data_IF_663214629773
#
_entry.id   IF_663214629773
#
_cell.length_a   1.000
_cell.length_b   1.000
_cell.length_c   1.000
_cell.angle_alpha   90.00
_cell.angle_beta   90.00
_cell.angle_gamma   90.00
#
_symmetry.space_group_name_H-M   'P 1'
#
loop_
_entity.id
_entity.type
_entity.pdbx_description
1 polymer ?
#
# COMPACT_ATOMS: atom_id res chain seq x y z
N UNK A 1 1.47 -20.27 -4.85
CA UNK A 1 2.95 -19.42 -4.25
C UNK A 1 2.03 -18.22 -4.80
N UNK A 2 1.80 -16.71 -4.18
CA UNK A 2 1.77 -15.84 -4.55
C UNK A 2 2.91 -14.90 -4.84
N UNK A 3 3.49 -14.37 -6.59
CA UNK A 3 4.57 -14.04 -6.68
C UNK A 3 4.96 -12.06 -6.17
N UNK A 4 6.19 -11.69 -6.74
CA UNK A 4 6.52 -10.62 -6.39
C UNK A 4 5.58 -9.44 -7.22
N UNK A 5 5.02 -10.05 -8.22
CA UNK A 5 4.34 -9.15 -9.00
C UNK A 5 2.68 -8.91 -8.63
N UNK A 6 2.15 -10.00 -7.75
CA UNK A 6 0.68 -10.01 -7.19
C UNK A 6 1.10 -9.18 -6.23
N UNK A 7 2.35 -9.53 -5.56
CA UNK A 7 1.79 -8.28 -4.06
C UNK A 7 2.04 -7.12 -4.15
N UNK A 8 3.26 -6.68 -5.40
CA UNK A 8 3.45 -5.09 -6.31
C UNK A 8 1.66 -4.75 -6.17
N UNK A 9 1.39 -5.33 -7.33
CA UNK A 9 -0.25 -4.97 -7.75
C UNK A 9 -1.18 -4.83 -6.72
N UNK A 10 -1.34 -6.03 -5.55
CA UNK A 10 -2.04 -5.85 -4.49
C UNK A 10 -1.35 -4.54 -3.60
N UNK A 11 -0.46 -3.95 -3.63
CA UNK A 11 -0.04 -2.52 -2.62
C UNK A 11 -0.83 -1.67 -3.82
N UNK A 12 -0.33 -1.58 -4.84
CA UNK A 12 -0.21 -0.21 -5.78
C UNK A 12 -2.09 -0.32 -5.93
N UNK A 13 -2.49 -1.14 -5.79
CA UNK A 13 -4.59 -0.94 -5.71
C UNK A 13 -4.90 -0.26 -4.44
N UNK A 14 -4.55 -0.74 -3.53
CA UNK A 14 -4.61 -0.06 -2.42
C UNK A 14 -4.62 1.42 -2.22
N UNK A 15 -3.30 1.59 -2.84
CA UNK A 15 -2.58 3.26 -2.97
C UNK A 15 -4.44 3.70 -3.75
N UNK A 16 -4.10 3.50 -4.49
CA UNK A 16 -5.14 3.89 -5.56
C UNK A 16 -6.45 3.80 -5.61
N UNK A 17 -6.95 2.83 -4.80
CA UNK A 17 -8.20 3.55 -4.08
C UNK A 17 -8.70 4.06 -3.26
N UNK A 18 -7.24 4.12 -2.40
CA UNK A 18 -7.32 5.52 -1.51
C UNK A 18 -7.40 6.90 -2.39
N UNK A 19 -6.38 7.36 -2.77
CA UNK A 19 -6.85 8.12 -3.76
C UNK A 19 -7.69 8.33 -4.72
N UNK A 20 -8.51 7.52 -5.48
CA UNK A 20 -10.16 7.72 -5.46
C UNK A 20 -10.68 8.18 -4.44
N UNK A 21 -10.23 7.48 -3.53
CA UNK A 21 -11.36 7.91 -1.78
C UNK A 21 -11.63 9.48 -1.02
N UNK A 22 -10.40 9.78 -2.02
CA UNK A 22 -10.73 11.68 -1.56
C UNK A 22 -11.67 12.18 -2.36
N UNK A 23 -12.14 11.65 -3.64
CA UNK A 23 -12.71 12.70 -4.58
C UNK A 23 -14.45 11.85 -4.03
N UNK A 24 -14.41 10.77 -3.48
CA UNK A 24 -15.68 10.36 -3.51
C UNK A 24 -16.07 10.16 -2.19
N UNK A 25 -15.28 10.30 -1.10
CA UNK A 25 -15.43 10.36 0.03
C UNK A 25 -15.83 8.30 0.71
N UNK A 26 -15.73 7.54 -0.24
CA UNK A 26 -16.36 6.23 -0.66
C UNK A 26 -15.10 5.56 -0.85
N UNK A 27 -14.79 4.24 0.10
CA UNK A 27 -13.52 3.44 -0.25
C UNK A 27 -13.72 1.83 -0.05
N UNK A 28 -13.35 1.40 -1.23
CA UNK A 28 -13.30 -0.09 -1.09
C UNK A 28 -12.17 -0.51 -1.38
N UNK A 29 -11.64 -1.62 -0.86
CA UNK A 29 -9.91 -2.37 -1.03
C UNK A 29 -10.11 -3.74 -1.50
N UNK A 30 -11.57 -4.24 -1.74
CA UNK A 30 -12.20 -5.49 -2.28
C UNK A 30 -12.41 -5.61 -3.80
N UNK A 31 -12.35 -4.22 -4.47
CA UNK A 31 -12.42 -4.21 -6.02
C UNK A 31 -11.64 -3.77 -6.38
N UNK A 32 -10.48 -4.46 -6.69
CA UNK A 32 -9.40 -4.93 -7.43
C UNK A 32 -9.75 -6.08 -8.77
N UNK A 33 -8.58 -5.07 -9.54
CA UNK A 33 -8.37 -6.04 -10.94
C UNK A 33 -7.20 -7.31 -10.69
N UNK A 34 -7.63 -7.84 -10.86
CA UNK A 34 -6.60 -9.36 -10.75
C UNK A 34 -6.47 -9.64 -12.10
N UNK A 35 -5.13 -9.91 -12.22
CA UNK A 35 -4.38 -10.72 -13.51
C UNK A 35 -4.11 -9.56 -14.59
N UNK A 36 -3.81 -8.66 -13.93
CA UNK A 36 -3.50 -7.35 -14.71
C UNK A 36 -1.97 -7.47 -15.30
N UNK A 37 -1.52 -6.91 -16.55
CA UNK A 37 0.10 -6.41 -16.75
C UNK A 37 0.93 -5.87 -15.38
N UNK A 38 0.58 -5.10 -14.50
CA UNK A 38 1.38 -4.61 -13.55
C UNK A 38 1.91 -6.27 -12.99
N UNK A 39 1.36 -7.44 -13.13
CA UNK A 39 2.26 -8.47 -12.22
C UNK A 39 3.60 -8.97 -13.32
N UNK A 40 3.43 -8.97 -14.28
CA UNK A 40 3.94 -9.52 -15.10
C UNK A 40 5.26 -8.74 -15.63
N UNK A 41 4.29 -7.50 -16.23
CA UNK A 41 5.28 -6.49 -17.37
C UNK A 41 5.79 -5.59 -15.95
N UNK A 42 7.23 -5.16 -16.31
CA UNK A 42 8.04 -4.54 -15.16
C UNK A 42 7.69 -2.84 -15.58
N UNK A 43 7.61 -2.54 -17.34
CA UNK A 43 6.91 -1.07 -17.71
C UNK A 43 5.81 -0.65 -17.79
N UNK A 44 4.47 -2.05 -17.29
CA UNK A 44 3.57 -1.66 -16.78
C UNK A 44 3.51 -1.32 -15.55
N UNK A 45 4.53 -1.52 -14.12
CA UNK A 45 4.36 -1.77 -13.12
C UNK A 45 5.15 -0.32 -12.56
N UNK A 46 5.92 -0.10 -13.59
CA UNK A 46 7.06 1.71 -13.49
C UNK A 46 5.53 2.40 -14.02
N UNK A 47 5.02 2.54 -15.06
CA UNK A 47 4.34 3.34 -15.54
C UNK A 47 2.84 3.70 -14.59
N UNK A 48 2.56 2.61 -13.66
CA UNK A 48 1.32 2.77 -12.47
C UNK A 48 2.23 3.40 -11.39
N UNK A 49 3.09 2.84 -11.11
CA UNK A 49 3.71 3.74 -9.54
C UNK A 49 3.90 4.94 -10.45
N UNK A 50 4.18 5.55 -11.15
CA UNK A 50 4.68 7.22 -11.56
C UNK A 50 3.01 8.02 -11.48
N UNK A 51 2.25 7.06 -12.18
CA UNK A 51 0.90 7.62 -12.25
C UNK A 51 0.74 8.49 -10.90
N UNK A 52 0.45 6.83 -10.09
CA UNK A 52 -0.34 6.96 -8.56
C UNK A 52 0.66 8.18 -7.81
N UNK A 53 2.25 8.32 -8.13
CA UNK A 53 2.93 9.13 -7.18
C UNK A 53 2.94 11.01 -7.97
N UNK A 54 2.71 10.55 -8.87
CA UNK A 54 2.41 11.73 -9.79
C UNK A 54 0.82 12.54 -8.81
N UNK A 55 -0.01 11.79 -8.87
CA UNK A 55 -1.74 11.95 -8.21
C UNK A 55 -1.53 12.05 -7.04
N UNK A 56 -0.23 11.35 -6.34
CA UNK A 56 0.04 12.08 -4.57
C UNK A 56 0.39 13.57 -4.42
N UNK A 57 1.36 13.60 -5.37
CA UNK A 57 2.17 15.00 -5.33
C UNK A 57 1.15 16.16 -5.44
N UNK A 58 -0.12 15.74 -6.42
CA UNK A 58 -0.63 16.44 -6.50
C UNK A 58 -1.72 17.04 -5.78
N UNK A 59 -1.68 16.56 -4.66
CA UNK A 59 -2.72 16.76 -3.64
C UNK A 59 -2.23 17.57 -2.33
N UNK A 60 -2.66 18.57 -2.08
CA UNK A 60 -2.67 19.89 -1.21
C UNK A 60 -3.24 19.71 0.36
N UNK A 61 -2.90 20.36 1.06
CA UNK A 61 -3.65 20.87 2.27
C UNK A 61 -5.19 19.67 2.13
N UNK A 62 -4.56 18.13 2.27
CA UNK A 62 -5.62 17.11 2.89
C UNK A 62 -6.10 17.48 4.09
N UNK A 63 -7.15 17.24 4.41
CA UNK A 63 -7.63 17.36 5.95
C UNK A 63 -7.90 16.00 6.43
N UNK A 64 -6.73 15.24 7.31
CA UNK A 64 -6.52 14.03 7.77
C UNK A 64 -7.96 13.83 9.02
N UNK A 65 -8.48 14.44 9.01
CA UNK A 65 -9.94 14.11 9.72
C UNK A 65 -11.15 13.76 9.02
N UNK A 66 -11.02 14.25 7.68
CA UNK A 66 -12.18 14.24 7.33
C UNK A 66 -12.89 12.91 6.70
N UNK A 67 -13.83 12.77 7.14
CA UNK A 67 -15.06 11.61 6.99
C UNK A 67 -14.77 10.22 5.71
N UNK A 68 -14.63 9.39 5.42
CA UNK A 68 -14.72 8.46 4.86
C UNK A 68 -16.03 7.17 5.22
N UNK A 69 -16.41 6.71 4.13
CA UNK A 69 -17.10 4.90 4.17
C UNK A 69 -16.23 4.18 3.78
N UNK A 70 -16.10 3.44 4.58
CA UNK A 70 -14.94 1.93 4.26
C UNK A 70 -16.23 1.09 3.72
N UNK A 71 -16.26 0.29 2.51
CA UNK A 71 -16.94 -0.73 2.20
C UNK A 71 -15.98 -1.40 2.67
N UNK A 72 -16.17 -2.92 3.05
CA UNK A 72 -15.49 -3.85 3.43
C UNK A 72 -16.55 -5.58 3.06
N UNK A 73 -15.61 -6.20 2.75
CA UNK A 73 -16.41 -7.88 2.63
C UNK A 73 -15.70 -8.57 3.75
N UNK A 74 -16.00 -9.18 5.07
CA UNK A 74 -15.75 -9.62 5.88
C UNK A 74 -15.73 -11.27 5.94
N UNK A 75 -16.45 -11.78 4.88
CA UNK A 75 -16.07 -13.42 4.22
C UNK A 75 -16.51 -13.42 3.23
N UNK A 76 -16.08 -14.40 2.73
CA UNK A 76 -16.02 -15.03 0.82
C UNK A 76 -18.06 -15.00 0.76
N UNK A 77 -18.88 -15.18 1.40
CA UNK A 77 -20.26 -15.24 1.56
C UNK A 77 -21.25 -14.40 2.20
N UNK A 78 -20.78 -13.59 3.10
CA UNK A 78 -21.09 -12.61 3.73
C UNK A 78 -21.63 -11.11 3.11
N UNK A 79 -22.72 -10.08 3.86
CA UNK A 79 -22.31 -8.86 3.18
C UNK A 79 -21.17 -8.36 3.12
N UNK A 80 -21.60 -7.19 2.80
CA UNK A 80 -20.40 -5.94 2.64
C UNK A 80 -21.40 -5.50 3.74
N UNK A 81 -20.06 -4.32 4.37
CA UNK A 81 -20.77 -3.44 5.84
C UNK A 81 -19.86 -2.22 5.17
N UNK A 82 -20.39 -1.45 5.53
CA UNK A 82 -19.98 -0.12 5.94
C UNK A 82 -19.22 0.88 7.27
N UNK A 83 -18.46 1.24 7.38
CA UNK A 83 -17.99 1.15 8.82
C UNK A 83 -17.05 3.08 8.30
N UNK A 84 -17.87 3.79 9.38
CA UNK A 84 -16.61 4.82 9.38
C UNK A 84 -15.52 4.99 9.65
N UNK A 85 -14.80 6.00 9.15
CA UNK A 85 -13.40 5.93 9.06
C UNK A 85 -12.73 7.35 8.41
N UNK A 86 -11.78 7.89 8.38
CA UNK A 86 -10.83 9.06 8.66
C UNK A 86 -9.89 8.72 7.40
N UNK A 87 -9.49 9.79 6.53
CA UNK A 87 -8.27 9.66 5.85
C UNK A 87 -6.66 9.50 5.99
N UNK A 88 -6.88 10.09 7.20
CA UNK A 88 -5.92 10.12 8.08
C UNK A 88 -5.56 8.13 8.81
N UNK A 89 -6.68 7.62 9.22
CA UNK A 89 -6.53 6.31 9.53
C UNK A 89 -6.16 5.49 8.20
N UNK A 90 -7.05 5.98 6.97
CA UNK A 90 -6.80 4.95 6.31
C UNK A 90 -5.15 4.77 5.27
N UNK A 91 -4.53 6.36 5.14
CA UNK A 91 -3.26 6.56 5.29
C UNK A 91 -2.06 5.77 6.21
N UNK A 92 -2.30 5.93 7.37
CA UNK A 92 -2.00 5.21 8.19
C UNK A 92 -1.88 3.45 7.99
N UNK A 93 -3.13 3.33 7.09
CA UNK A 93 -3.27 1.69 7.11
C UNK A 93 -2.50 1.09 5.94
N UNK A 94 -2.63 2.25 4.54
CA UNK A 94 -2.21 1.59 3.42
C UNK A 94 -0.61 1.63 3.89
N UNK A 95 -0.04 3.02 4.41
CA UNK A 95 1.07 2.53 4.62
C UNK A 95 2.00 1.72 5.25
N UNK A 96 0.88 1.14 6.38
CA UNK A 96 1.57 -0.03 7.16
C UNK A 96 1.63 -0.97 6.55
N UNK A 97 0.09 -1.41 5.90
CA UNK A 97 0.21 -2.70 4.89
C UNK A 97 0.91 -2.74 3.92
N UNK A 98 1.64 -1.62 2.92
CA UNK A 98 2.20 -1.39 1.86
C UNK A 98 4.17 -1.84 2.62
N UNK A 99 3.92 -1.66 3.73
CA UNK A 99 5.62 -1.72 4.16
C UNK A 99 5.95 -3.49 4.70
N UNK A 100 4.54 -3.53 5.11
CA UNK A 100 4.42 -5.28 5.46
C UNK A 100 4.67 -6.45 3.93
N UNK A 101 4.17 -5.59 2.74
CA UNK A 101 4.16 -6.18 1.60
C UNK A 101 5.42 -6.06 1.18
N UNK A 102 6.17 -5.05 1.39
CA UNK A 102 7.31 -4.48 1.07
C UNK A 102 8.37 -5.71 1.48
N UNK A 103 7.92 -5.70 2.49
CA UNK A 103 9.40 -7.12 3.74
C UNK A 103 9.03 -7.94 2.67
N UNK A 104 7.37 -8.89 2.33
CA UNK A 104 7.45 -10.28 1.99
C UNK A 104 8.14 -10.04 0.59
N UNK A 105 8.07 -9.20 -0.50
CA UNK A 105 8.47 -8.84 -1.34
C UNK A 105 9.93 -8.79 -1.09
N UNK A 106 10.67 -7.93 -0.46
CA UNK A 106 12.28 -8.48 -0.41
C UNK A 106 12.82 -9.65 -0.09
N UNK A 107 11.81 -10.04 1.08
CA UNK A 107 12.59 -11.62 1.36
C UNK A 107 12.21 -12.59 -0.26
N UNK A 108 11.18 -12.56 -1.07
CA UNK A 108 11.54 -13.12 -1.75
C UNK A 108 12.26 -12.95 -2.81
N UNK A 109 12.36 -11.58 -3.40
CA UNK A 109 13.60 -11.08 -4.02
C UNK A 109 14.94 -11.43 -3.76
N UNK A 110 14.99 -11.71 -2.46
CA UNK A 110 16.74 -11.87 -1.48
C UNK A 110 16.41 -14.02 -1.89
N UNK A 111 15.68 -14.40 -2.19
CA UNK A 111 15.80 -15.91 -2.15
C UNK A 111 16.00 -16.09 -4.21
N UNK A 112 15.76 -15.09 -4.75
CA UNK A 112 16.00 -15.25 -6.17
C UNK A 112 17.68 -14.11 -6.40
N UNK A 113 18.38 -13.61 -5.52
CA UNK A 113 19.62 -13.41 -5.52
C UNK A 113 19.21 -11.65 -5.69
N UNK A 114 18.25 -11.30 -6.07
CA UNK A 114 18.44 -10.06 -6.08
C UNK A 114 19.12 -9.04 -4.49
N UNK A 115 19.93 -7.95 -4.83
CA UNK A 115 20.30 -7.00 -3.71
C UNK A 115 19.10 -5.90 -3.32
N UNK A 116 18.74 -6.15 -1.90
CA UNK A 116 17.58 -5.52 -1.57
C UNK A 116 18.23 -4.46 -0.61
N UNK A 117 17.85 -2.72 0.00
CA UNK A 117 18.85 -1.87 0.29
C UNK A 117 17.68 -2.82 1.72
N UNK A 118 18.13 -1.95 2.89
CA UNK A 118 18.25 -2.74 4.18
C UNK A 118 17.34 -2.50 5.11
N UNK A 119 17.12 -1.08 4.93
CA UNK A 119 14.99 -0.39 5.39
C UNK A 119 14.32 -1.05 4.47
N UNK A 120 14.44 -1.39 3.41
CA UNK A 120 13.19 -2.08 2.25
C UNK A 120 12.23 -2.88 3.39
N UNK A 121 10.80 -2.47 3.78
CA UNK A 121 9.89 -2.97 4.39
C UNK A 121 10.10 -3.05 5.32
N UNK A 122 11.14 -2.41 6.00
CA UNK A 122 11.08 -2.28 7.50
C UNK A 122 9.95 -0.85 8.41
N UNK A 123 9.38 -1.20 8.75
CA UNK A 123 8.51 -0.34 9.60
C UNK A 123 9.31 0.94 10.26
N UNK A 124 8.39 1.89 9.83
CA UNK A 124 9.02 3.76 10.70
C UNK A 124 9.71 3.53 11.94
N UNK A 125 9.06 2.78 12.95
CA UNK A 125 9.33 2.59 14.19
C UNK A 125 10.72 1.56 14.59
N UNK A 126 10.54 0.92 13.70
CA UNK A 126 11.57 -0.18 13.65
C UNK A 126 13.16 0.75 13.45
N UNK A 127 12.88 1.30 12.23
CA UNK A 127 13.82 2.07 11.72
C UNK A 127 14.54 3.37 12.45
N UNK A 128 13.51 3.86 13.29
CA UNK A 128 14.36 4.93 14.60
C UNK A 128 14.51 3.66 15.34
N UNK A 129 14.29 2.92 16.18
CA UNK A 129 15.22 2.31 17.23
C UNK A 129 16.43 2.01 16.81
N UNK A 130 16.24 1.45 15.08
CA UNK A 130 17.58 0.88 15.15
C UNK A 130 18.39 2.34 14.92
N UNK A 131 18.44 3.06 14.47
CA UNK A 131 18.91 4.78 14.38
C UNK A 131 19.39 5.11 15.58
N UNK A 132 18.64 5.43 16.92
CA UNK A 132 18.94 5.23 18.14
C UNK A 132 19.88 4.56 18.41
N UNK A 133 19.73 3.46 18.34
CA UNK A 133 21.04 2.30 18.77
C UNK A 133 21.72 2.15 18.19
N UNK A 134 22.24 2.91 17.14
CA UNK A 134 23.15 3.28 15.99
C UNK A 134 24.34 4.20 16.97
N UNK A 135 23.61 5.30 17.58
CA UNK A 135 24.19 6.32 17.81
C UNK A 135 24.39 6.32 19.39
N UNK A 136 24.01 5.09 20.30
CA UNK A 136 24.49 5.52 21.59
C UNK A 136 25.55 4.68 21.83
N UNK A 137 26.69 5.72 22.54
CA UNK A 137 27.91 5.38 23.05
C UNK A 137 28.17 4.49 23.16
#
# INVERSE_FOLDING_TARGET
ASSVGEHLRHCLDHIDALLRAIDSDRLCYDNRRRGTNVETCRSAALATIDDLRARARSLSNLDLNRPLILTALLSKSGPTLDVETSLGRELLFVGSHTTHHNAIIGAMAKTLGASIPDDFGVAASTSAFREETRCAP
#
